data_IF_576424607164
#
_entry.id   IF_576424607164
#
_cell.length_a   1.000
_cell.length_b   1.000
_cell.length_c   1.000
_cell.angle_alpha   90.00
_cell.angle_beta   90.00
_cell.angle_gamma   90.00
#
_symmetry.space_group_name_H-M   'P 1'
#
loop_
_entity.id
_entity.type
_entity.pdbx_description
1 polymer ?
#
# COMPACT_ATOMS: atom_id res chain seq x y z
N UNK A 1 4.52 -25.72 -19.42
CA UNK A 1 3.41 -24.70 -20.43
C UNK A 1 4.75 -23.36 -20.74
N UNK A 2 4.97 -23.04 -21.75
CA UNK A 2 5.93 -21.74 -21.99
C UNK A 2 5.03 -20.64 -21.45
N UNK A 3 6.17 -19.82 -20.97
CA UNK A 3 5.19 -18.20 -20.36
C UNK A 3 5.00 -17.68 -21.84
N UNK A 4 3.80 -17.40 -21.88
CA UNK A 4 3.00 -16.35 -22.63
C UNK A 4 3.55 -15.58 -22.76
N UNK A 5 4.67 -15.18 -23.72
CA UNK A 5 4.86 -14.14 -24.49
C UNK A 5 4.28 -12.85 -25.07
N UNK A 6 3.09 -12.70 -24.34
CA UNK A 6 2.44 -12.00 -24.90
C UNK A 6 2.18 -10.61 -23.65
N UNK A 7 2.82 -9.50 -24.43
CA UNK A 7 3.08 -8.25 -23.40
C UNK A 7 1.76 -8.11 -23.31
N UNK A 8 1.80 -7.00 -21.83
CA UNK A 8 1.47 -5.48 -22.38
C UNK A 8 -0.30 -5.57 -21.20
N UNK A 9 -0.62 -3.92 -21.94
CA UNK A 9 -1.38 -3.18 -20.85
C UNK A 9 -3.11 -3.55 -21.84
N UNK A 10 -3.23 -4.79 -22.19
CA UNK A 10 -4.28 -5.37 -22.07
C UNK A 10 -5.15 -5.54 -21.19
N UNK A 11 -6.22 -4.72 -20.82
CA UNK A 11 -7.32 -4.72 -19.59
C UNK A 11 -8.76 -4.95 -20.50
N UNK A 12 -9.26 -5.56 -19.31
CA UNK A 12 -10.89 -5.72 -19.45
C UNK A 12 -11.72 -4.68 -19.30
N UNK A 13 -12.34 -4.83 -19.52
CA UNK A 13 -13.56 -3.92 -18.92
C UNK A 13 -13.88 -4.16 -17.11
N UNK A 14 -13.64 -2.92 -16.58
CA UNK A 14 -14.10 -2.73 -15.48
C UNK A 14 -15.85 -3.71 -15.13
N UNK A 15 -15.17 -4.26 -13.86
CA UNK A 15 -16.24 -4.99 -13.29
C UNK A 15 -17.35 -4.46 -11.86
N UNK A 16 -18.06 -4.03 -11.66
CA UNK A 16 -18.93 -3.32 -10.37
C UNK A 16 -18.66 -4.99 -9.54
N UNK A 17 -18.38 -4.29 -7.81
CA UNK A 17 -18.57 -5.44 -6.49
C UNK A 17 -19.67 -4.58 -5.24
N UNK A 18 -20.54 -3.58 -6.21
CA UNK A 18 -21.31 -3.08 -5.75
C UNK A 18 -21.09 -2.92 -3.95
N UNK A 19 -22.11 -2.20 -3.10
CA UNK A 19 -21.80 -1.43 -2.27
C UNK A 19 -21.54 -0.11 -2.13
N UNK A 20 -21.63 0.30 -1.06
CA UNK A 20 -21.25 2.16 -1.26
C UNK A 20 -20.63 2.73 0.09
N UNK A 21 -19.10 3.12 -0.30
CA UNK A 21 -18.19 3.05 0.33
C UNK A 21 -17.29 4.68 0.73
N UNK A 22 -16.95 4.63 1.96
CA UNK A 22 -16.45 5.78 2.27
C UNK A 22 -15.28 6.28 2.04
N UNK A 23 -14.21 4.79 1.67
CA UNK A 23 -12.87 5.33 1.72
C UNK A 23 -12.24 4.05 0.20
N UNK A 24 -11.27 4.29 0.10
CA UNK A 24 -10.08 3.38 -0.70
C UNK A 24 -10.21 2.27 -0.10
N UNK A 25 -10.08 1.13 -0.62
CA UNK A 25 -9.87 -0.62 -0.59
C UNK A 25 -9.20 -0.47 0.46
N UNK A 26 -8.78 -1.93 1.05
CA UNK A 26 -7.60 -2.41 1.66
C UNK A 26 -7.86 -3.94 0.70
N UNK A 27 -6.83 -4.35 0.14
CA UNK A 27 -6.95 -6.27 -0.20
C UNK A 27 -5.46 -7.27 -0.01
N UNK A 28 -5.79 -7.94 0.08
CA UNK A 28 -5.01 -8.83 0.38
C UNK A 28 -5.18 -10.28 0.55
N UNK A 29 -4.06 -11.36 -0.47
CA UNK A 29 -4.29 -12.53 -0.53
C UNK A 29 -4.60 -13.60 0.56
N UNK A 30 -5.47 -14.16 0.63
CA UNK A 30 -5.80 -15.38 1.65
C UNK A 30 -4.53 -16.58 1.32
N UNK A 31 -4.73 -17.64 2.57
CA UNK A 31 -3.80 -18.63 2.20
C UNK A 31 -3.53 -19.18 0.55
N UNK A 32 -4.80 -19.51 0.24
CA UNK A 32 -4.69 -20.39 -1.07
C UNK A 32 -4.79 -19.19 -2.34
N UNK A 33 -4.10 -17.74 -2.15
CA UNK A 33 -3.91 -17.21 -2.85
C UNK A 33 -5.54 -16.03 -3.35
N UNK A 34 -6.83 -16.62 -2.93
CA UNK A 34 -7.97 -15.85 -3.31
C UNK A 34 -7.99 -14.54 -2.46
N UNK A 35 -8.23 -13.59 -3.27
CA UNK A 35 -7.84 -12.15 -3.10
C UNK A 35 -9.20 -11.96 -2.05
N UNK A 36 -9.11 -10.70 -1.17
CA UNK A 36 -10.14 -10.48 -0.07
C UNK A 36 -10.11 -8.94 0.25
N UNK A 37 -11.39 -8.52 -0.09
CA UNK A 37 -10.89 -7.15 -0.05
C UNK A 37 -11.73 -6.35 1.53
N UNK A 38 -10.98 -5.72 1.96
CA UNK A 38 -11.96 -4.92 3.13
C UNK A 38 -11.75 -3.29 3.11
N UNK A 39 -13.12 -2.63 3.60
CA UNK A 39 -13.45 -1.26 3.37
C UNK A 39 -14.62 -0.96 4.76
N UNK A 40 -14.28 0.94 4.74
CA UNK A 40 -15.12 1.44 5.80
C UNK A 40 -16.29 1.40 5.35
N UNK A 41 -17.69 0.79 6.25
CA UNK A 41 -19.06 1.31 5.31
C UNK A 41 -19.15 3.04 5.90
N UNK A 42 -20.29 3.02 5.39
CA UNK A 42 -20.95 4.57 5.99
C UNK A 42 -21.57 4.44 7.69
N UNK A 43 -21.57 3.52 8.44
CA UNK A 43 -21.76 2.69 9.49
C UNK A 43 -20.15 2.92 10.54
N UNK A 44 -19.40 3.24 9.42
CA UNK A 44 -17.61 2.91 9.93
C UNK A 44 -17.62 1.63 10.97
N UNK A 45 -18.42 0.37 10.38
CA UNK A 45 -17.82 -0.75 10.77
C UNK A 45 -16.92 -1.27 8.94
N UNK A 46 -16.26 -2.26 9.94
CA UNK A 46 -15.19 -2.73 8.74
C UNK A 46 -16.24 -4.05 7.97
N UNK A 47 -15.98 -3.63 6.18
CA UNK A 47 -16.71 -4.81 5.53
C UNK A 47 -15.84 -5.59 5.04
N UNK A 48 -15.71 -6.57 4.27
CA UNK A 48 -15.19 -7.43 3.29
C UNK A 48 -16.18 -8.33 2.82
N UNK A 49 -15.51 -8.49 1.16
CA UNK A 49 -16.09 -9.41 0.32
C UNK A 49 -14.56 -10.44 -0.49
N UNK A 50 -14.52 -11.54 -0.76
CA UNK A 50 -13.57 -12.49 -1.08
C UNK A 50 -13.98 -13.13 -2.14
N UNK A 51 -12.65 -13.51 -2.71
CA UNK A 51 -13.11 -14.15 -3.78
C UNK A 51 -13.32 -15.76 -3.05
N UNK A 52 -14.04 -16.65 -4.21
CA UNK A 52 -15.04 -18.01 -4.05
C UNK A 52 -14.30 -18.90 -5.21
N UNK A 53 -14.18 -20.41 -4.36
CA UNK A 53 -13.45 -21.19 -5.21
C UNK A 53 -13.96 -21.23 -6.61
N UNK A 54 -13.66 -21.18 -7.60
CA UNK A 54 -14.15 -20.42 -8.50
C UNK A 54 -13.69 -19.31 -9.30
N UNK A 55 -13.17 -18.31 -8.80
CA UNK A 55 -12.31 -17.32 -8.97
C UNK A 55 -13.75 -16.06 -9.15
N UNK A 56 -15.08 -16.35 -8.89
CA UNK A 56 -16.06 -14.84 -8.30
C UNK A 56 -15.91 -14.48 -6.97
N UNK A 57 -16.41 -13.35 -6.96
CA UNK A 57 -16.65 -12.95 -5.79
C UNK A 57 -17.86 -13.77 -4.94
N UNK A 58 -17.66 -13.02 -3.71
CA UNK A 58 -19.11 -13.63 -3.03
C UNK A 58 -20.06 -12.68 -3.63
N UNK A 59 -21.06 -13.12 -3.15
CA UNK A 59 -22.21 -12.47 -3.69
C UNK A 59 -22.74 -11.23 -2.75
N UNK A 60 -22.65 -11.01 -1.46
CA UNK A 60 -22.88 -9.85 -0.93
C UNK A 60 -21.08 -9.49 0.21
N UNK A 61 -21.39 -7.98 0.58
CA UNK A 61 -20.62 -7.89 1.47
C UNK A 61 -20.94 -8.29 2.86
N UNK A 62 -20.03 -8.70 3.72
CA UNK A 62 -20.23 -9.02 4.77
C UNK A 62 -19.45 -8.20 5.76
N UNK A 63 -20.67 -7.86 6.54
CA UNK A 63 -19.69 -6.82 7.95
C UNK A 63 -19.32 -7.51 8.84
N UNK A 64 -18.03 -7.47 9.39
CA UNK A 64 -17.48 -8.41 10.54
C UNK A 64 -18.66 -7.62 11.61
N UNK A 65 -19.11 -8.36 12.48
CA UNK A 65 -20.00 -8.07 13.90
C UNK A 65 -18.54 -7.28 14.94
N UNK A 66 -18.76 -6.49 15.58
CA UNK A 66 -18.42 -6.23 17.57
C UNK A 66 -16.40 -6.29 16.70
N UNK A 67 -16.32 -5.53 16.24
CA UNK A 67 -14.93 -5.58 15.58
C UNK A 67 -14.00 -4.72 17.13
N UNK A 68 -14.65 -4.03 18.23
CA UNK A 68 -13.99 -3.48 19.12
C UNK A 68 -13.86 -2.40 19.03
N UNK A 69 -14.33 -1.38 17.64
CA UNK A 69 -13.34 -0.25 17.17
C UNK A 69 -14.20 -0.19 15.64
N UNK A 70 -14.71 1.25 15.77
CA UNK A 70 -14.83 1.50 14.21
C UNK A 70 -13.82 2.04 13.35
N UNK A 71 -14.05 2.07 12.02
CA UNK A 71 -13.12 1.90 11.09
C UNK A 71 -12.80 3.61 10.93
N UNK A 72 -11.66 4.27 10.67
CA UNK A 72 -11.37 5.61 10.27
C UNK A 72 -10.47 5.53 9.53
N UNK A 73 -10.77 5.67 8.31
CA UNK A 73 -10.02 5.49 6.98
C UNK A 73 -10.04 4.31 6.08
N UNK A 74 -8.67 4.26 5.62
CA UNK A 74 -8.24 3.01 4.62
C UNK A 74 -7.69 1.50 5.41
N UNK A 75 -8.33 0.16 5.41
CA UNK A 75 -7.86 -0.75 5.99
C UNK A 75 -6.16 -0.95 4.96
N UNK A 76 -5.62 -1.52 5.71
CA UNK A 76 -4.54 -2.52 5.10
C UNK A 76 -4.57 -4.08 5.21
N UNK A 77 -4.50 -4.99 4.52
CA UNK A 77 -4.54 -6.17 4.57
C UNK A 77 -3.06 -7.29 4.58
N UNK A 78 -2.93 -7.63 4.94
CA UNK A 78 -1.52 -8.58 4.79
C UNK A 78 -1.28 -10.10 5.47
N UNK A 79 -1.19 -10.53 4.84
CA UNK A 79 -0.76 -12.07 4.91
C UNK A 79 0.13 -12.34 5.91
N UNK A 80 0.20 -13.00 6.65
CA UNK A 80 1.65 -13.82 7.26
C UNK A 80 2.20 -15.18 6.71
N UNK A 81 3.20 -15.43 6.91
CA UNK A 81 3.82 -16.90 6.03
C UNK A 81 3.05 -17.99 6.73
N UNK A 82 2.99 -17.86 7.76
CA UNK A 82 1.65 -18.92 8.66
C UNK A 82 0.19 -19.05 7.75
N UNK A 83 -0.12 -18.33 7.10
CA UNK A 83 -0.92 -18.27 6.14
C UNK A 83 -2.31 -17.17 6.80
N UNK A 84 -2.37 -17.40 7.97
CA UNK A 84 -3.57 -16.02 8.25
C UNK A 84 -3.28 -14.94 7.75
N UNK A 85 -4.29 -14.31 7.24
CA UNK A 85 -4.83 -12.95 6.73
C UNK A 85 -4.94 -11.91 7.72
N UNK A 86 -4.45 -10.99 8.20
CA UNK A 86 -4.45 -10.03 8.91
C UNK A 86 -5.16 -8.61 8.50
N UNK A 87 -5.89 -8.17 9.00
CA UNK A 87 -6.04 -6.74 8.85
C UNK A 87 -5.85 -5.39 9.65
N UNK A 88 -5.52 -3.78 9.71
CA UNK A 88 -4.97 -3.23 9.85
C UNK A 88 -5.97 -2.36 9.51
N UNK A 89 -6.04 -1.26 10.60
CA UNK A 89 -6.88 -0.14 10.32
C UNK A 89 -6.62 1.11 11.58
N UNK A 90 -7.32 2.44 11.29
CA UNK A 90 -6.81 3.57 12.08
C UNK A 90 -8.61 3.65 12.78
N UNK A 91 -8.69 4.12 14.21
CA UNK A 91 -10.05 3.75 14.62
C UNK A 91 -10.53 5.81 14.72
N UNK A 92 -11.61 5.93 14.83
CA UNK A 92 -12.05 7.00 15.14
C UNK A 92 -11.26 8.08 16.45
N UNK A 93 -10.99 6.85 17.58
CA UNK A 93 -10.25 7.38 18.73
C UNK A 93 -9.00 7.63 18.22
N UNK A 94 -7.86 7.83 17.22
CA UNK A 94 -7.15 7.71 16.92
C UNK A 94 -6.12 6.30 16.89
N UNK A 95 -6.53 5.20 17.38
CA UNK A 95 -5.52 4.11 17.68
C UNK A 95 -5.50 2.92 16.10
N UNK A 96 -4.37 2.62 16.61
CA UNK A 96 -4.46 1.18 15.16
C UNK A 96 -4.86 0.06 15.77
N UNK A 97 -5.93 -0.54 15.43
CA UNK A 97 -6.23 -1.75 15.75
C UNK A 97 -5.95 -3.22 14.38
N UNK A 98 -5.81 -4.14 15.22
CA UNK A 98 -5.76 -5.30 14.22
C UNK A 98 -6.77 -6.09 14.25
N UNK A 99 -6.95 -7.31 13.22
CA UNK A 99 -8.25 -8.33 13.33
C UNK A 99 -7.29 -9.22 12.12
N UNK A 100 -7.36 -10.63 12.91
CA UNK A 100 -6.62 -11.36 11.95
C UNK A 100 -7.34 -13.07 12.46
N UNK A 101 -7.61 -13.60 10.94
CA UNK A 101 -8.08 -14.70 10.93
C UNK A 101 -7.44 -15.80 12.40
N UNK A 102 -8.37 -16.84 13.31
CA UNK A 102 -8.18 -18.12 13.79
C UNK A 102 -7.92 -19.11 13.20
N UNK A 103 -8.18 -19.35 11.92
CA UNK A 103 -8.47 -20.64 11.40
C UNK A 103 -7.80 -19.88 9.38
N UNK A 104 -7.12 -20.54 9.07
CA UNK A 104 -7.02 -20.24 7.70
C UNK A 104 -7.99 -20.42 6.83
N UNK A 105 -7.90 -19.26 5.88
CA UNK A 105 -9.41 -19.11 5.26
C UNK A 105 -10.44 -18.84 6.04
N UNK A 106 -10.72 -19.24 7.00
CA UNK A 106 -11.76 -19.27 8.06
C UNK A 106 -11.87 -18.05 8.80
N UNK A 107 -12.66 -18.92 9.99
CA UNK A 107 -12.93 -17.83 10.82
C UNK A 107 -12.23 -16.89 11.51
N UNK A 108 -12.52 -15.41 12.38
CA UNK A 108 -12.05 -14.18 12.38
C UNK A 108 -12.17 -14.14 14.15
N UNK A 109 -10.52 -13.76 14.65
CA UNK A 109 -11.28 -13.82 15.80
C UNK A 109 -11.37 -12.11 16.12
N UNK A 110 -10.96 -11.78 17.66
CA UNK A 110 -11.23 -10.20 18.40
C UNK A 110 -10.41 -9.17 17.53
N UNK A 111 -10.60 -8.01 17.27
CA UNK A 111 -9.82 -7.19 17.20
C UNK A 111 -8.90 -6.63 18.19
N UNK A 112 -7.40 -6.34 18.31
CA UNK A 112 -7.38 -5.86 19.19
C UNK A 112 -6.18 -4.29 18.51
N UNK A 113 -6.50 -3.91 19.69
CA UNK A 113 -5.99 -2.58 19.99
C UNK A 113 -3.88 -2.26 20.06
N UNK A 114 -3.48 -1.66 19.26
CA UNK A 114 -2.07 -2.01 19.07
C UNK A 114 -1.43 -0.68 19.00
N UNK A 115 -1.79 0.18 18.49
CA UNK A 115 -1.11 1.40 19.40
C UNK A 115 -2.30 2.16 19.74
N UNK A 116 -2.04 3.75 19.91
CA UNK A 116 -3.02 5.16 20.17
C UNK A 116 -2.02 6.50 19.45
N UNK A 117 -2.88 7.26 19.62
CA UNK A 117 -2.34 8.35 19.02
C UNK A 117 -1.78 8.65 17.96
N UNK A 118 -2.41 8.01 16.69
CA UNK A 118 -2.09 7.97 15.58
C UNK A 118 -2.86 8.77 14.95
N UNK A 119 -1.89 9.99 13.71
CA UNK A 119 -2.99 10.74 12.92
C UNK A 119 -3.09 10.51 11.39
N UNK A 120 -2.32 9.18 11.26
CA UNK A 120 -2.56 8.45 9.48
C UNK A 120 -3.13 7.46 9.95
N UNK A 121 -3.32 6.88 8.32
CA UNK A 121 -3.58 5.38 8.46
C UNK A 121 -2.47 4.48 8.60
N UNK A 122 -2.48 3.30 8.73
CA UNK A 122 -1.29 2.44 9.10
C UNK A 122 -0.55 1.78 7.80
N UNK A 123 0.46 1.58 7.88
CA UNK A 123 1.51 1.40 6.95
C UNK A 123 1.95 0.10 6.89
N UNK A 124 2.10 -1.40 6.40
CA UNK A 124 2.16 -2.61 6.99
C UNK A 124 3.05 -3.33 6.78
N UNK A 125 3.91 -3.84 6.92
CA UNK A 125 5.12 -4.52 6.09
C UNK A 125 5.46 -6.07 7.27
N UNK A 126 6.26 -7.14 5.98
CA UNK A 126 6.62 -8.36 6.78
C UNK A 126 8.46 -7.84 7.29
N UNK A 127 8.90 -8.11 8.24
CA UNK A 127 10.29 -8.39 8.34
C UNK A 127 11.00 -9.86 7.09
N UNK A 128 12.41 -10.02 7.32
CA UNK A 128 12.45 -11.11 6.63
C UNK A 128 12.06 -12.20 7.35
N UNK A 129 12.31 -12.35 8.85
CA UNK A 129 12.23 -13.14 9.78
C UNK A 129 9.94 -14.11 9.73
N UNK A 130 9.37 -13.06 8.88
CA UNK A 130 8.08 -12.87 9.23
C UNK A 130 7.46 -12.54 10.31
N UNK A 131 7.92 -11.72 11.29
CA UNK A 131 7.45 -10.65 11.95
C UNK A 131 6.57 -9.43 11.21
N UNK A 132 5.58 -8.78 11.66
CA UNK A 132 4.55 -7.87 11.23
C UNK A 132 5.21 -6.21 11.77
N UNK A 133 5.53 -5.64 10.75
CA UNK A 133 6.03 -4.14 11.87
C UNK A 133 4.71 -3.32 10.82
N UNK A 134 4.48 -2.41 12.07
CA UNK A 134 3.40 -1.09 11.36
C UNK A 134 3.90 0.13 12.27
N UNK A 135 3.84 1.23 10.71
CA UNK A 135 4.27 2.30 11.01
C UNK A 135 2.48 3.02 10.69
N UNK A 136 3.00 4.42 11.48
CA UNK A 136 2.15 5.23 11.13
C UNK A 136 2.51 6.50 11.91
N UNK A 137 2.05 7.67 11.24
CA UNK A 137 1.99 8.86 11.68
C UNK A 137 1.64 9.90 13.07
N UNK A 138 2.20 10.08 13.57
CA UNK A 138 1.48 10.08 15.13
C UNK A 138 1.11 12.01 14.90
N UNK A 139 0.24 12.03 16.14
CA UNK A 139 -0.66 13.46 16.38
C UNK A 139 0.47 14.40 17.01
N UNK A 140 1.61 13.79 17.43
CA UNK A 140 2.96 15.01 17.13
C UNK A 140 3.67 14.70 15.97
N UNK A 141 3.33 14.60 14.72
CA UNK A 141 3.77 14.44 13.62
C UNK A 141 5.40 13.98 13.37
N UNK A 142 5.60 12.91 14.35
CA UNK A 142 6.55 12.02 14.54
C UNK A 142 6.00 10.58 13.28
N UNK A 143 6.95 9.89 13.14
CA UNK A 143 6.67 8.54 12.19
C UNK A 143 6.91 7.28 13.69
N UNK A 144 5.90 6.51 14.03
CA UNK A 144 5.86 5.88 15.33
C UNK A 144 5.70 4.39 14.31
N UNK A 145 6.16 3.23 15.02
CA UNK A 145 6.09 2.03 14.47
C UNK A 145 5.83 1.15 15.87
N UNK A 146 4.71 0.21 15.81
CA UNK A 146 4.56 -0.97 16.49
C UNK A 146 4.73 -2.19 15.65
N UNK A 147 5.58 -3.43 17.02
CA UNK A 147 5.99 -4.64 16.25
C UNK A 147 5.83 -5.89 17.17
N UNK A 148 5.42 -7.01 15.72
CA UNK A 148 4.80 -8.15 16.31
C UNK A 148 6.19 -8.80 17.02
N UNK A 149 6.12 -9.44 18.28
CA UNK A 149 7.32 -9.81 19.34
C UNK A 149 7.85 -10.83 18.59
N UNK A 150 6.42 -11.91 18.18
CA UNK A 150 6.80 -13.31 17.96
C UNK A 150 5.85 -13.35 16.35
N UNK A 151 6.29 -14.33 15.73
CA UNK A 151 5.22 -15.01 14.48
C UNK A 151 4.64 -15.81 14.66
N UNK A 152 3.67 -16.15 16.24
CA UNK A 152 2.70 -16.26 17.04
C UNK A 152 2.01 -15.69 16.48
N UNK A 153 1.98 -14.35 16.45
CA UNK A 153 0.88 -13.28 16.14
C UNK A 153 0.11 -12.56 17.48
N UNK A 154 0.57 -13.11 18.43
CA UNK A 154 -0.78 -12.93 19.86
C UNK A 154 -0.27 -11.59 20.52
N UNK A 155 1.17 -10.58 20.70
CA UNK A 155 1.80 -10.34 21.25
C UNK A 155 2.44 -8.88 20.81
N UNK A 156 2.30 -7.39 20.62
CA UNK A 156 2.66 -6.50 20.27
C UNK A 156 3.73 -5.87 20.86
N UNK A 157 4.47 -5.09 20.41
CA UNK A 157 6.02 -4.43 21.52
C UNK A 157 5.07 -2.96 21.69
N UNK A 158 5.44 -2.33 22.55
CA UNK A 158 4.82 -0.63 22.56
C UNK A 158 5.44 0.20 21.57
N UNK A 159 4.30 0.93 21.33
CA UNK A 159 4.68 1.77 19.88
C UNK A 159 5.93 2.83 20.35
N UNK A 160 6.95 2.67 19.42
CA UNK A 160 8.12 3.52 19.67
C UNK A 160 8.18 4.65 18.77
N UNK A 161 9.25 5.40 18.88
CA UNK A 161 9.39 6.39 17.52
C UNK A 161 10.68 6.19 17.17
N UNK A 162 10.24 6.51 15.58
CA UNK A 162 11.20 6.56 14.63
C UNK A 162 11.92 8.36 14.42
N UNK A 163 11.38 9.26 15.24
CA UNK A 163 11.88 10.68 14.76
C UNK A 163 10.66 11.05 13.98
N UNK A 164 11.44 12.27 12.89
CA UNK A 164 11.01 12.71 11.81
C UNK A 164 10.43 13.72 12.29
N UNK A 165 9.98 14.68 10.89
CA UNK A 165 8.94 15.69 11.28
C UNK A 165 8.02 16.04 10.04
N UNK A 166 6.61 15.71 10.01
CA UNK A 166 5.97 15.80 8.79
C UNK A 166 4.98 17.09 9.21
N UNK A 167 5.17 18.09 10.39
CA UNK A 167 4.37 19.34 10.38
C UNK A 167 2.86 18.98 10.78
N UNK A 168 2.50 19.70 9.61
CA UNK A 168 0.71 19.43 9.71
C UNK A 168 0.73 18.59 8.20
N UNK A 169 1.54 17.47 7.40
CA UNK A 169 1.02 16.68 7.53
C UNK A 169 0.76 15.33 7.71
N UNK A 170 0.65 15.10 8.89
CA UNK A 170 0.12 14.15 10.03
C UNK A 170 -0.72 13.06 9.55
N UNK A 171 -1.56 13.46 8.70
CA UNK A 171 -2.72 12.76 8.21
C UNK A 171 -2.30 11.87 7.33
N UNK A 172 -1.29 12.17 6.44
CA UNK A 172 -0.63 11.12 5.27
C UNK A 172 0.06 10.02 5.93
N UNK A 173 -0.12 9.00 5.62
CA UNK A 173 0.67 7.42 5.73
C UNK A 173 1.50 7.84 5.30
N UNK A 174 2.53 6.92 5.82
CA UNK A 174 4.36 6.87 4.75
C UNK A 174 3.59 5.49 4.63
N UNK A 175 4.93 5.37 3.50
CA UNK A 175 5.08 3.77 2.77
C UNK A 175 5.99 3.08 3.39
N UNK A 176 5.94 1.51 3.13
CA UNK A 176 6.94 0.59 3.74
C UNK A 176 7.03 -0.12 3.08
N UNK A 177 8.16 -0.41 2.68
CA UNK A 177 8.65 -2.01 2.06
C UNK A 177 9.78 -2.93 2.16
N UNK A 178 9.92 -4.04 1.91
CA UNK A 178 11.15 -4.90 2.84
C UNK A 178 12.03 -4.75 1.14
N UNK A 179 13.32 -4.58 1.22
CA UNK A 179 14.24 -4.35 0.28
C UNK A 179 14.78 -5.56 0.11
N UNK A 180 15.71 -6.19 -0.83
CA UNK A 180 16.45 -7.51 -1.58
C UNK A 180 17.58 -7.80 -0.36
N UNK A 181 18.15 -6.93 0.55
CA UNK A 181 18.56 -7.42 2.15
C UNK A 181 17.97 -7.53 3.22
N UNK A 182 16.17 -7.45 2.85
CA UNK A 182 15.47 -8.47 4.36
C UNK A 182 15.38 -6.76 5.08
N UNK A 183 15.76 -5.65 4.50
CA UNK A 183 15.39 -4.44 5.29
C UNK A 183 13.97 -3.67 5.43
N UNK A 184 13.28 -3.20 6.45
CA UNK A 184 12.30 -2.36 6.27
C UNK A 184 12.55 -1.08 5.97
N UNK A 185 12.59 -0.32 4.94
CA UNK A 185 12.27 1.25 4.41
C UNK A 185 10.83 1.51 4.68
N UNK A 186 10.95 2.85 5.39
CA UNK A 186 10.10 3.47 5.49
C UNK A 186 10.03 5.25 4.92
N UNK A 187 9.32 5.47 3.97
CA UNK A 187 9.20 6.71 3.81
C UNK A 187 8.06 7.55 3.81
N UNK A 188 8.25 8.97 4.66
CA UNK A 188 6.90 10.01 4.83
C UNK A 188 7.55 11.20 4.18
N UNK A 189 6.25 11.93 3.90
CA UNK A 189 6.35 13.13 3.66
C UNK A 189 6.58 13.95 4.97
N UNK A 190 7.55 15.00 4.36
CA UNK A 190 8.22 16.13 5.40
C UNK A 190 7.53 17.10 5.85
N UNK A 191 7.68 17.86 6.74
CA UNK A 191 6.57 19.48 6.53
C UNK A 191 7.37 20.42 5.84
N UNK A 192 8.34 20.46 4.86
CA UNK A 192 8.24 21.16 3.98
C UNK A 192 8.33 20.67 2.75
N UNK A 193 7.19 19.99 2.56
CA UNK A 193 6.87 19.30 1.07
C UNK A 193 7.45 18.37 0.48
N UNK A 194 8.73 17.75 0.77
CA UNK A 194 9.58 16.89 0.56
C UNK A 194 9.32 15.19 0.80
N UNK A 195 9.55 13.96 0.35
CA UNK A 195 9.85 12.26 0.80
C UNK A 195 11.18 12.79 1.17
N UNK A 196 10.48 11.95 2.41
CA UNK A 196 12.04 11.42 3.30
C UNK A 196 11.92 9.97 3.34
N UNK A 197 13.13 9.23 3.82
CA UNK A 197 13.45 7.81 3.90
C UNK A 197 14.16 7.49 5.17
N UNK A 198 13.94 6.43 5.95
CA UNK A 198 14.28 5.91 6.92
C UNK A 198 14.48 4.28 6.81
N UNK A 199 15.71 4.19 7.04
CA UNK A 199 15.92 1.84 6.94
C UNK A 199 16.43 1.75 8.42
N UNK A 200 16.12 0.33 8.33
CA UNK A 200 16.63 -0.68 9.07
C UNK A 200 17.99 -0.83 8.95
N UNK A 201 19.15 -1.03 10.20
CA UNK A 201 20.63 -1.01 9.63
C UNK A 201 20.92 -2.32 9.39
N UNK A 202 19.99 -3.79 9.37
CA UNK A 202 20.43 -4.66 8.92
C UNK A 202 18.63 -5.54 8.88
N UNK A 203 18.38 -6.48 8.64
CA UNK A 203 17.47 -7.49 8.24
C UNK A 203 16.56 -7.12 9.75
N UNK A 204 15.71 -7.38 9.97
CA UNK A 204 14.76 -7.65 11.01
C UNK A 204 14.93 -6.50 12.48
N UNK A 205 16.07 -6.09 12.36
CA UNK A 205 16.55 -4.70 13.25
C UNK A 205 15.39 -3.80 13.59
N UNK A 206 14.25 -4.44 14.46
CA UNK A 206 13.08 -3.49 14.33
C UNK A 206 13.37 -2.34 15.68
N UNK A 207 14.76 -2.45 16.10
CA UNK A 207 14.79 -1.40 17.56
C UNK A 207 16.15 -0.53 16.40
N UNK A 208 16.81 -0.47 15.72
CA UNK A 208 17.80 -0.27 14.83
C UNK A 208 17.69 0.24 13.47
N UNK A 209 17.71 1.85 13.53
CA UNK A 209 17.59 2.63 12.23
C UNK A 209 18.67 3.32 11.82
N UNK A 210 18.63 3.49 10.47
CA UNK A 210 19.97 4.53 10.28
C UNK A 210 19.16 6.06 9.95
N UNK A 211 19.78 6.86 9.93
CA UNK A 211 19.67 8.27 9.58
C UNK A 211 18.35 8.41 8.50
N UNK A 212 17.76 9.64 8.52
CA UNK A 212 16.76 10.08 7.75
C UNK A 212 17.31 10.55 6.58
N UNK A 213 17.10 10.38 5.09
CA UNK A 213 17.42 10.49 3.55
C UNK A 213 16.89 11.16 2.98
N UNK A 214 16.99 12.32 2.38
CA UNK A 214 16.51 12.93 1.72
C UNK A 214 15.75 11.87 0.19
N UNK A 215 14.66 11.74 0.12
CA UNK A 215 14.53 11.15 -1.55
C UNK A 215 14.20 12.05 -2.30
N UNK A 216 13.58 13.68 -2.10
CA UNK A 216 13.13 14.55 -3.00
C UNK A 216 13.93 15.48 -2.54
N UNK A 217 14.13 16.55 -3.45
CA UNK A 217 14.47 17.89 -2.96
C UNK A 217 13.52 18.66 -2.09
N UNK A 218 14.24 19.67 -0.61
CA UNK A 218 13.51 20.21 -0.13
C UNK A 218 12.52 21.19 -0.94
N UNK A 219 11.37 21.79 -0.13
CA UNK A 219 10.37 22.23 -1.01
C UNK A 219 9.89 22.03 -2.30
N UNK A 220 10.06 20.25 -2.72
CA UNK A 220 9.53 19.60 -3.16
C UNK A 220 7.78 19.80 -3.79
N UNK A 221 7.33 20.69 -3.34
CA UNK A 221 6.20 20.73 -3.09
C UNK A 221 4.44 19.26 -3.46
N UNK A 222 5.51 18.63 -2.89
CA UNK A 222 4.72 16.91 -2.35
C UNK A 222 3.37 17.64 -2.51
N UNK A 223 2.33 16.43 -2.79
CA UNK A 223 1.26 16.61 -2.49
C UNK A 223 0.75 14.84 -2.03
N UNK A 224 0.21 14.46 -1.18
CA UNK A 224 -0.24 13.48 -0.51
C UNK A 224 0.81 12.58 0.02
N UNK A 225 0.45 10.95 0.37
CA UNK A 225 1.54 10.32 0.80
C UNK A 225 2.53 9.55 -0.25
N UNK A 226 4.00 9.59 0.14
CA UNK A 226 4.49 8.88 -0.77
C UNK A 226 3.77 6.89 -0.98
N UNK A 227 4.27 6.27 -2.50
CA UNK A 227 4.33 5.19 -2.26
C UNK A 227 5.46 4.15 -2.59
N UNK A 228 5.34 3.25 -1.92
CA UNK A 228 7.13 2.38 -2.38
C UNK A 228 6.95 1.36 -2.70
N UNK A 229 7.52 0.66 -3.60
CA UNK A 229 7.70 -0.83 -4.33
C UNK A 229 8.76 -1.66 -4.40
N UNK A 230 9.23 -2.47 -4.56
CA UNK A 230 10.25 -3.22 -5.47
C UNK A 230 9.96 -3.64 -6.54
N UNK A 231 11.51 -3.08 -7.25
CA UNK A 231 11.98 -4.08 -8.67
C UNK A 231 11.74 -5.37 -8.36
N UNK A 232 11.85 -5.90 -9.94
CA UNK A 232 12.46 -7.14 -10.40
C UNK A 232 14.09 -7.86 -9.82
N UNK A 233 14.60 -6.25 -9.07
CA UNK A 233 16.11 -6.92 -8.51
C UNK A 233 16.06 -6.34 -7.17
N UNK A 234 14.17 -6.54 -6.28
CA UNK A 234 14.08 -6.43 -4.80
C UNK A 234 14.51 -4.79 -4.42
N UNK A 235 15.11 -4.13 -5.40
CA UNK A 235 15.38 -2.59 -5.15
C UNK A 235 14.25 -1.95 -4.84
N UNK A 236 14.40 -1.08 -3.65
CA UNK A 236 13.02 0.02 -3.68
C UNK A 236 13.12 1.04 -4.95
N UNK A 237 11.75 1.37 -4.91
CA UNK A 237 11.33 2.60 -5.65
C UNK A 237 10.30 3.28 -4.78
N UNK A 238 10.56 5.00 -4.79
CA UNK A 238 9.37 5.44 -4.61
C UNK A 238 8.68 6.35 -5.48
N UNK A 239 7.62 6.84 -5.47
CA UNK A 239 6.82 7.20 -6.29
C UNK A 239 6.07 8.43 -5.35
N UNK A 240 6.16 9.61 -5.71
CA UNK A 240 5.03 11.09 -5.58
C UNK A 240 4.55 11.50 -6.26
N UNK A 241 3.99 12.49 -6.14
CA UNK A 241 3.53 13.85 -7.09
C UNK A 241 3.90 15.16 -6.51
N UNK A 242 4.01 16.13 -6.94
CA UNK A 242 4.24 17.50 -6.97
C UNK A 242 3.33 17.98 -8.11
N UNK A 243 2.83 19.30 -7.74
CA UNK A 243 1.49 19.63 -8.48
C UNK A 243 1.14 18.77 -9.33
N UNK A 244 1.29 18.56 -10.58
CA UNK A 244 0.44 17.74 -11.85
C UNK A 244 1.54 16.74 -12.20
N UNK A 245 2.47 16.77 -12.43
CA UNK A 245 3.68 15.86 -12.20
C UNK A 245 4.01 14.33 -10.86
N UNK A 246 4.18 13.47 -12.00
CA UNK A 246 4.31 12.21 -11.00
C UNK A 246 6.07 12.27 -11.02
N UNK A 247 6.40 12.04 -10.04
CA UNK A 247 8.24 11.79 -9.49
C UNK A 247 8.46 10.52 -9.40
N UNK A 248 9.54 9.96 -9.37
CA UNK A 248 10.23 8.43 -8.54
C UNK A 248 11.54 8.67 -8.73
N UNK A 249 11.83 7.81 -7.81
CA UNK A 249 13.77 7.52 -6.92
C UNK A 249 13.54 6.06 -6.99
N UNK A 250 15.00 5.67 -7.34
CA UNK A 250 15.14 4.50 -7.31
C UNK A 250 16.16 4.11 -6.94
N UNK A 251 16.76 2.82 -5.68
CA UNK A 251 17.95 2.88 -5.18
C UNK A 251 18.80 1.94 -6.10
N UNK A 252 20.32 1.80 -5.64
CA UNK A 252 21.36 1.34 -7.14
C UNK A 252 20.69 0.23 -6.30
N UNK A 253 21.79 -0.49 -7.05
CA UNK A 253 22.50 -1.88 -7.14
C UNK A 253 22.63 -2.19 -5.61
N UNK A 254 23.30 -1.16 -4.78
CA UNK A 254 23.60 -1.38 -3.08
C UNK A 254 22.59 -1.26 -2.41
N UNK A 255 21.67 -1.16 -2.47
CA UNK A 255 20.17 -0.67 -1.91
C UNK A 255 20.28 0.34 -1.04
N UNK A 256 20.73 1.15 -1.98
CA UNK A 256 20.88 2.75 -1.01
C UNK A 256 20.77 3.79 -2.16
N UNK A 257 20.01 5.10 -1.58
CA UNK A 257 19.43 6.24 -2.46
C UNK A 257 20.89 7.42 -2.58
N UNK A 258 20.91 7.54 -4.05
CA UNK A 258 21.85 9.11 -3.63
C UNK A 258 21.85 9.97 -2.91
N UNK A 259 23.10 10.21 -2.28
CA UNK A 259 23.29 11.50 -0.91
C UNK A 259 22.10 12.60 -1.80
N UNK A 260 22.79 13.21 -2.78
CA UNK A 260 21.88 14.11 -3.99
C UNK A 260 20.81 13.49 -4.53
N UNK A 261 19.65 14.07 -4.17
CA UNK A 261 17.81 13.60 -5.17
C UNK A 261 18.39 13.77 -6.24
N UNK A 262 17.85 12.58 -7.23
CA UNK A 262 17.97 12.69 -8.60
C UNK A 262 16.61 11.88 -8.91
N UNK A 263 15.30 13.14 -9.06
CA UNK A 263 14.15 12.26 -9.22
C UNK A 263 14.04 12.25 -10.74
N UNK A 264 13.46 11.30 -10.95
CA UNK A 264 12.89 11.16 -12.32
C UNK A 264 11.32 11.33 -12.81
N UNK A 265 10.83 12.24 -13.75
CA UNK A 265 9.81 12.48 -13.53
C UNK A 265 8.56 11.13 -15.05
N UNK A 266 7.54 10.95 -14.23
CA UNK A 266 6.74 9.95 -14.97
C UNK A 266 5.82 10.69 -15.80
N UNK A 267 5.66 10.22 -17.41
CA UNK A 267 4.85 10.61 -18.44
C UNK A 267 3.48 11.00 -17.91
N UNK A 268 2.87 12.14 -18.28
CA UNK A 268 1.38 12.77 -18.29
C UNK A 268 0.96 13.46 -17.23
N UNK A 269 0.09 13.59 -16.64
CA UNK A 269 -0.72 14.96 -16.17
C UNK A 269 -1.47 14.42 -15.28
N UNK A 270 -0.91 14.33 -13.87
CA UNK A 270 -1.79 13.33 -12.58
C UNK A 270 -2.36 14.25 -11.46
N UNK A 271 -3.22 13.71 -11.15
CA UNK A 271 -4.01 14.39 -9.98
C UNK A 271 -4.29 13.88 -8.14
N UNK A 272 -3.58 12.89 -8.54
CA UNK A 272 -2.98 11.28 -7.29
C UNK A 272 -1.49 11.28 -7.36
N UNK A 273 -1.23 10.98 -6.12
CA UNK A 273 -0.03 9.94 -6.04
C UNK A 273 0.24 8.76 -7.18
N UNK A 274 1.35 8.48 -7.64
CA UNK A 274 1.28 7.04 -8.57
C UNK A 274 1.43 6.24 -7.71
N UNK A 275 0.63 5.02 -8.13
CA UNK A 275 0.27 3.36 -6.85
C UNK A 275 1.20 2.25 -8.21
N UNK A 276 1.96 1.41 -7.59
CA UNK A 276 2.47 0.79 -8.53
C UNK A 276 2.71 -0.79 -8.09
N UNK A 277 2.60 -2.17 -8.95
CA UNK A 277 3.05 -3.31 -8.67
C UNK A 277 3.90 -3.59 -9.99
N UNK A 278 4.89 -4.76 -8.84
CA UNK A 278 5.60 -5.33 -10.37
C UNK A 278 5.13 -6.70 -10.76
N UNK A 279 4.84 -6.25 -12.22
CA UNK A 279 4.23 -7.12 -13.07
C UNK A 279 4.63 -8.62 -13.33
N UNK A 280 4.43 -9.81 -13.61
CA UNK A 280 4.59 -10.67 -13.34
C UNK A 280 6.51 -11.03 -14.67
N UNK A 281 6.46 -10.15 -15.69
CA UNK A 281 7.58 -9.72 -16.75
C UNK A 281 8.90 -9.35 -16.09
N UNK A 282 8.25 -9.17 -14.71
CA UNK A 282 9.70 -8.04 -13.81
C UNK A 282 10.11 -6.86 -14.30
N UNK A 283 8.59 -5.97 -14.69
CA UNK A 283 8.42 -4.81 -15.21
C UNK A 283 7.52 -3.89 -14.09
N UNK A 284 7.62 -2.82 -13.45
CA UNK A 284 6.64 -1.97 -12.92
C UNK A 284 5.76 -1.68 -13.35
N UNK A 285 3.81 -1.96 -13.35
CA UNK A 285 2.71 -1.33 -13.68
C UNK A 285 2.86 -0.28 -12.88
N UNK A 286 2.68 1.19 -13.26
CA UNK A 286 2.22 2.78 -12.55
C UNK A 286 0.97 2.68 -12.87
N UNK A 287 0.55 3.02 -12.22
CA UNK A 287 -1.13 3.38 -12.31
C UNK A 287 -1.11 5.02 -11.74
N UNK A 288 -1.83 5.57 -12.65
CA UNK A 288 -1.91 7.51 -12.34
C UNK A 288 -3.19 7.62 -12.57
N UNK A 289 -3.77 8.64 -12.09
CA UNK A 289 -4.90 9.69 -12.39
C UNK A 289 -5.05 10.42 -13.29
N UNK A 290 -5.86 10.45 -14.37
CA UNK A 290 -5.52 11.82 -15.01
C UNK A 290 -6.56 12.80 -14.32
N UNK A 291 -6.30 14.09 -14.88
CA UNK A 291 -7.07 15.52 -14.86
C UNK A 291 -8.48 15.16 -14.90
N UNK A 292 -8.97 14.57 -15.96
CA UNK A 292 -10.56 13.70 -15.77
C UNK A 292 -10.97 12.83 -15.02
N UNK A 293 -10.25 12.45 -13.74
CA UNK A 293 -10.07 11.71 -12.53
C UNK A 293 -10.31 9.93 -13.65
N UNK A 294 -10.17 9.53 -14.51
CA UNK A 294 -9.70 8.32 -14.97
C UNK A 294 -8.03 7.68 -14.79
N UNK A 295 -8.52 6.52 -14.76
CA UNK A 295 -7.34 5.85 -14.61
C UNK A 295 -6.58 5.40 -15.69
N UNK A 296 -4.85 5.72 -15.84
CA UNK A 296 -4.38 4.84 -16.23
C UNK A 296 -3.04 4.39 -15.86
N UNK A 297 -2.43 3.35 -16.72
CA UNK A 297 -1.27 2.82 -16.59
C UNK A 297 -0.26 3.26 -17.21
N UNK A 298 1.04 3.66 -16.84
CA UNK A 298 2.01 3.82 -17.29
C UNK A 298 3.13 2.40 -17.25
N UNK A 299 3.88 1.68 -18.01
CA UNK A 299 4.77 0.17 -18.11
C UNK A 299 5.86 0.57 -17.91
N UNK A 300 6.51 0.26 -17.35
CA UNK A 300 8.59 0.39 -17.58
C UNK A 300 9.02 -0.22 -18.58
N UNK A 301 9.67 0.24 -19.08
CA UNK A 301 10.14 -0.34 -20.02
C UNK A 301 11.18 -1.52 -20.67
N UNK A 302 12.81 -1.33 -19.73
CA UNK A 302 13.37 -2.22 -20.07
C UNK A 302 12.83 -2.97 -17.79
N UNK A 303 12.89 -3.56 -17.78
CA UNK A 303 13.06 -4.18 -16.09
C UNK A 303 14.19 -3.29 -15.87
N UNK A 304 13.76 -2.28 -13.85
CA UNK A 304 14.65 -2.00 -13.17
C UNK A 304 15.34 -0.88 -13.86
N UNK A 305 15.02 -0.28 -14.81
CA UNK A 305 15.14 0.91 -15.70
C UNK A 305 14.37 2.34 -15.26
N UNK A 306 14.80 3.21 -15.72
CA UNK A 306 13.85 4.87 -15.37
C UNK A 306 13.18 5.50 -16.22
N UNK A 307 13.35 4.26 -17.71
CA UNK A 307 12.23 5.19 -18.69
C UNK A 307 11.07 4.44 -18.85
N UNK A 308 9.57 4.78 -18.60
CA UNK A 308 8.22 3.97 -18.80
C UNK A 308 7.48 4.61 -20.44
N UNK A 309 6.41 4.05 -20.47
CA UNK A 309 5.50 4.36 -21.87
C UNK A 309 4.68 5.95 -21.64
N UNK A 310 4.27 6.18 -22.41
CA UNK A 310 2.75 6.86 -21.94
C UNK A 310 1.67 6.72 -21.50
N UNK A 311 1.15 7.22 -20.68
CA UNK A 311 -0.33 6.50 -20.13
C UNK A 311 -0.97 6.29 -21.14
N UNK A 312 -1.62 4.80 -21.04
CA UNK A 312 -2.85 4.30 -21.26
C UNK A 312 -4.17 4.25 -20.62
N UNK A 313 -4.83 5.39 -20.98
CA UNK A 313 -6.17 5.42 -20.25
C UNK A 313 -7.35 3.72 -20.70
N UNK A 314 -7.26 3.72 -19.10
CA UNK A 314 -8.31 2.23 -18.43
C UNK A 314 -9.51 2.92 -18.49
N UNK A 315 -9.75 4.26 -18.23
CA UNK A 315 -11.46 5.00 -18.10
C UNK A 315 -11.56 4.57 -16.18
N UNK A 316 -13.29 4.95 -16.27
CA UNK A 316 -13.81 4.94 -14.92
C UNK A 316 -13.18 6.34 -14.25
N UNK A 317 -13.77 6.46 -13.16
CA UNK A 317 -14.01 8.21 -12.60
C UNK A 317 -13.11 7.86 -11.06
N UNK A 318 -11.83 7.75 -10.53
CA UNK A 318 -11.82 7.79 -8.99
C UNK A 318 -11.70 8.89 -8.52
N UNK A 319 -12.55 9.59 -7.59
CA UNK A 319 -11.99 9.97 -6.11
C UNK A 319 -10.97 10.47 -5.62
N UNK A 320 -10.26 8.57 -5.31
CA UNK A 320 -8.97 8.75 -4.53
C UNK A 320 -8.61 7.47 -5.35
N UNK A 321 -7.17 6.98 -4.59
CA UNK A 321 -6.32 6.02 -5.03
C UNK A 321 -7.08 4.70 -5.57
N UNK A 322 -6.34 3.79 -6.73
CA UNK A 322 -6.67 2.49 -6.76
C UNK A 322 -5.70 1.24 -5.96
N UNK A 323 -5.97 0.38 -5.91
CA UNK A 323 -5.19 -0.27 -4.87
C UNK A 323 -4.64 -1.72 -5.58
N UNK A 324 -3.53 -1.73 -6.56
CA UNK A 324 -3.31 -3.25 -7.45
C UNK A 324 -2.90 -4.11 -6.51
N UNK A 325 -3.23 -5.03 -7.08
CA UNK A 325 -3.10 -6.49 -6.74
C UNK A 325 -3.02 -7.45 -7.54
N UNK A 326 -2.47 -8.52 -7.28
CA UNK A 326 -2.41 -10.40 -7.96
C UNK A 326 -3.38 -11.14 -7.49
N UNK A 327 -4.34 -11.77 -8.53
CA UNK A 327 -4.58 -12.81 -8.68
C UNK A 327 -3.53 -13.95 -8.26
N UNK A 328 -4.20 -15.48 -7.89
CA UNK A 328 -3.24 -16.59 -8.08
C UNK A 328 -2.19 -16.71 -9.13
N UNK A 329 -3.00 -16.69 -10.57
CA UNK A 329 -2.38 -16.69 -11.68
C UNK A 329 -1.31 -15.38 -11.81
N UNK A 330 -1.28 -14.54 -10.95
CA UNK A 330 -0.51 -13.06 -11.32
C UNK A 330 -0.51 -12.16 -12.14
N UNK A 331 -1.63 -12.16 -12.52
CA UNK A 331 -2.57 -11.39 -13.35
C UNK A 331 -2.52 -10.70 -12.27
N UNK A 332 -2.95 -8.97 -12.78
CA UNK A 332 -3.21 -8.04 -11.95
C UNK A 332 -4.51 -7.35 -12.12
N UNK A 333 -4.91 -7.29 -10.52
CA UNK A 333 -6.49 -6.71 -10.53
C UNK A 333 -6.14 -5.07 -9.93
N UNK A 334 -7.02 -4.15 -10.64
CA UNK A 334 -6.78 -2.80 -10.27
C UNK A 334 -8.22 -2.49 -9.40
N UNK A 335 -8.58 -2.59 -8.29
CA UNK A 335 -9.73 -2.23 -7.58
C UNK A 335 -9.67 -0.82 -7.29
N UNK A 336 -10.87 0.07 -7.15
CA UNK A 336 -11.03 1.07 -6.81
C UNK A 336 -12.30 1.51 -6.17
N UNK A 337 -12.41 3.21 -5.34
CA UNK A 337 -13.86 3.30 -5.56
C UNK A 337 -14.02 4.20 -6.32
N UNK A 338 -15.50 4.31 -6.63
CA UNK A 338 -15.81 5.27 -8.11
C UNK A 338 -16.27 6.25 -7.45
N UNK A 339 -16.85 7.34 -8.64
CA UNK A 339 -17.49 8.74 -7.47
C UNK A 339 -18.96 8.49 -7.48
N UNK A 340 -19.63 7.39 -7.76
CA UNK A 340 -20.80 6.91 -7.09
C UNK A 340 -21.23 6.41 -5.31
N UNK A 341 -19.30 6.43 -5.26
CA UNK A 341 -19.25 5.69 -3.83
C UNK A 341 -19.43 4.08 -4.27
N UNK A 342 -19.46 3.45 -5.09
CA UNK A 342 -19.53 1.75 -5.60
C UNK A 342 -17.96 1.83 -5.61
N UNK A 343 -17.64 0.09 -6.00
CA UNK A 343 -16.75 -0.73 -5.83
C UNK A 343 -16.39 -1.00 -7.40
N UNK A 344 -15.31 -0.60 -8.10
CA UNK A 344 -14.93 -1.27 -9.01
C UNK A 344 -14.15 -1.60 -9.56
N UNK A 345 -13.47 -3.03 -10.13
CA UNK A 345 -12.22 -3.17 -10.63
C UNK A 345 -12.03 -3.10 -12.03
N UNK A 346 -10.58 -3.14 -12.39
CA UNK A 346 -9.96 -3.54 -13.67
C UNK A 346 -9.21 -4.44 -13.13
N UNK A 347 -9.09 -5.76 -14.45
CA UNK A 347 -8.40 -7.04 -14.95
C UNK A 347 -7.56 -7.19 -16.19
N UNK A 348 -6.29 -7.69 -15.95
CA UNK A 348 -5.52 -7.73 -16.94
C UNK A 348 -6.03 -8.88 -17.83
N UNK A 349 -5.79 -8.94 -18.61
CA UNK A 349 -6.49 -10.38 -19.28
C UNK A 349 -5.02 -11.11 -19.95
#
# INVERSE_FOLDING_TARGET
>A
MAPATTHGLSWADHFGLDGSWVNNPGIGPNADDRLQTFVQGSDQSLHTKWQEAGGNWSQNWYRYPDTGGNVDGTPVALRSPDGFLHVFWRGPDNSIWNLHQQEINGTWGTSAKIASSAASNPAVALNADGRISVFYTGTDAAIWQVNQQQVDYTTWTQPSTLGGNVGTNAKLAPAVVRNGEGRLEVFAHGHEDEVWGIAQKAADATSSWGPWTQISARKAGVTGSPFAVTDADQRVRVFWRAGSTGYHAAQSAQYTFPATPQPQQLPGTIVEAPVAVLAMDGRLQVFVIGTDRSLSVIEQRPHNDDTFTQPQQLGGQLPGLPVPAKYADNRIVVPYRGADSKWYAFRQV
#
